data_IF_158206200305
#
_entry.id   IF_158206200305
#
_cell.length_a   1.000
_cell.length_b   1.000
_cell.length_c   1.000
_cell.angle_alpha   90.00
_cell.angle_beta   90.00
_cell.angle_gamma   90.00
#
_symmetry.space_group_name_H-M   'P 1'
#
loop_
_entity.id
_entity.type
_entity.pdbx_description
1 polymer ?
#
# COMPACT_ATOMS: atom_id res chain seq x y z
N UNK A 1 2.72 30.52 21.97
CA UNK A 1 2.10 29.25 20.81
C UNK A 1 2.73 29.40 19.86
N UNK A 2 4.22 29.59 19.74
CA UNK A 2 5.20 29.33 18.70
C UNK A 2 6.45 28.43 19.14
N UNK A 3 6.89 28.23 20.30
CA UNK A 3 7.57 27.59 20.63
C UNK A 3 7.34 25.77 20.53
N UNK A 4 5.80 25.32 20.48
CA UNK A 4 5.56 24.14 20.40
C UNK A 4 5.92 23.72 19.10
N UNK A 5 5.30 24.51 17.99
CA UNK A 5 5.25 24.25 16.20
C UNK A 5 6.58 24.39 16.14
N UNK A 6 7.88 25.43 17.07
CA UNK A 6 9.35 25.12 16.34
C UNK A 6 10.00 23.89 16.77
N UNK A 7 9.21 23.47 17.94
CA UNK A 7 10.09 22.10 18.67
C UNK A 7 9.73 21.16 17.75
N UNK A 8 8.30 21.18 17.00
CA UNK A 8 7.64 19.65 15.69
C UNK A 8 8.26 19.74 14.86
N UNK A 9 8.45 20.85 14.40
CA UNK A 9 9.18 21.39 12.94
C UNK A 9 10.84 20.92 13.04
N UNK A 10 11.91 21.37 14.13
CA UNK A 10 12.69 21.06 14.60
C UNK A 10 13.04 19.22 14.55
N UNK A 11 12.20 18.35 15.29
CA UNK A 11 12.03 16.89 15.45
C UNK A 11 11.51 16.11 14.08
N UNK A 12 10.66 17.04 12.92
CA UNK A 12 10.54 16.80 11.66
C UNK A 12 11.99 16.35 11.13
N UNK A 13 12.51 17.27 10.76
CA UNK A 13 13.72 17.70 10.16
C UNK A 13 15.19 17.03 10.75
N UNK A 14 14.93 16.61 11.81
CA UNK A 14 16.04 15.54 12.56
C UNK A 14 15.67 13.88 11.67
N UNK A 15 14.70 13.94 11.62
CA UNK A 15 14.29 12.31 11.05
C UNK A 15 13.84 12.59 9.76
N UNK A 16 14.12 13.73 9.02
CA UNK A 16 14.32 13.35 7.42
C UNK A 16 16.08 13.36 7.08
N UNK A 17 17.37 13.54 8.40
CA UNK A 17 18.47 13.29 8.05
C UNK A 17 18.93 11.89 8.30
N UNK A 18 18.39 11.39 8.97
CA UNK A 18 18.59 9.94 9.24
C UNK A 18 18.72 8.59 8.52
N UNK A 19 18.32 9.20 7.45
CA UNK A 19 18.20 8.21 6.40
C UNK A 19 19.13 8.51 5.16
N UNK A 20 20.26 8.50 4.95
CA UNK A 20 21.33 8.68 3.98
C UNK A 20 22.46 8.21 4.83
N UNK A 21 22.70 7.12 4.77
CA UNK A 21 23.86 6.21 5.23
C UNK A 21 24.42 5.72 3.57
N UNK A 22 25.62 6.36 3.16
CA UNK A 22 25.76 6.41 1.72
C UNK A 22 27.07 5.18 2.29
N UNK A 23 26.50 3.67 1.92
CA UNK A 23 27.21 2.57 1.55
C UNK A 23 28.15 2.80 0.23
N UNK A 24 29.21 3.57 0.07
CA UNK A 24 29.79 3.26 -1.00
C UNK A 24 31.13 2.25 -0.63
N UNK A 25 31.63 1.64 -1.70
CA UNK A 25 32.95 0.94 -1.33
C UNK A 25 32.79 -0.47 -1.07
N UNK A 26 33.03 -1.59 -1.87
CA UNK A 26 34.50 -2.48 -1.92
C UNK A 26 33.96 -2.91 -3.41
N UNK A 27 34.90 -2.57 -4.44
CA UNK A 27 35.62 -3.41 -5.88
C UNK A 27 36.15 -4.55 -5.66
N UNK A 28 35.84 -5.36 -6.49
CA UNK A 28 36.96 -6.33 -7.10
C UNK A 28 36.61 -7.99 -6.50
N UNK A 29 35.72 -8.48 -7.42
CA UNK A 29 36.12 -9.88 -7.46
C UNK A 29 35.20 -10.05 -8.74
N UNK A 30 35.79 -10.06 -9.82
CA UNK A 30 35.15 -10.32 -11.54
C UNK A 30 36.79 -11.56 -11.75
N UNK A 31 36.27 -12.81 -11.92
CA UNK A 31 36.81 -13.36 -13.09
C UNK A 31 35.95 -14.58 -12.76
N UNK A 32 34.99 -15.04 -13.93
CA UNK A 32 34.78 -16.53 -14.84
C UNK A 32 33.28 -16.92 -13.76
N UNK A 33 32.09 -16.14 -14.55
CA UNK A 33 31.15 -16.73 -15.12
C UNK A 33 30.64 -16.08 -15.91
N UNK A 34 31.53 -15.91 -17.34
CA UNK A 34 30.92 -15.84 -18.82
C UNK A 34 30.32 -16.50 -19.48
N UNK A 35 28.73 -16.97 -18.51
CA UNK A 35 28.10 -18.15 -18.87
C UNK A 35 26.85 -17.81 -19.06
N UNK A 36 25.85 -16.65 -18.13
CA UNK A 36 24.47 -16.90 -18.23
C UNK A 36 24.12 -15.33 -18.51
N UNK A 37 24.20 -14.79 -19.83
CA UNK A 37 23.73 -13.81 -19.79
C UNK A 37 22.11 -13.81 -20.68
N UNK A 38 21.42 -13.66 -19.30
CA UNK A 38 20.28 -13.05 -18.77
C UNK A 38 20.15 -13.06 -17.23
N UNK A 39 20.18 -11.66 -16.73
CA UNK A 39 19.61 -12.37 -15.18
C UNK A 39 17.76 -12.17 -15.79
N UNK A 40 17.89 -13.35 -15.40
CA UNK A 40 16.23 -13.94 -15.82
C UNK A 40 15.67 -12.43 -14.79
N UNK A 41 14.72 -12.27 -15.19
CA UNK A 41 13.88 -10.88 -14.68
C UNK A 41 13.07 -11.44 -13.59
N UNK A 42 13.42 -11.98 -12.85
CA UNK A 42 11.49 -12.39 -11.59
C UNK A 42 10.52 -11.46 -12.15
N UNK A 43 9.67 -11.87 -12.55
CA UNK A 43 8.36 -10.86 -13.02
C UNK A 43 7.50 -11.31 -12.26
N UNK A 44 6.54 -11.37 -11.43
CA UNK A 44 5.21 -11.47 -11.14
C UNK A 44 4.25 -11.78 -11.61
N UNK A 45 3.62 -12.39 -11.78
CA UNK A 45 2.48 -13.21 -11.94
C UNK A 45 1.29 -11.95 -11.56
N UNK A 46 0.82 -11.24 -12.29
CA UNK A 46 0.43 -10.40 -11.60
C UNK A 46 -1.64 -10.82 -11.97
N UNK A 47 -1.62 -11.75 -12.61
CA UNK A 47 -3.17 -12.65 -13.50
C UNK A 47 -4.09 -12.85 -11.90
N UNK A 48 -3.43 -13.45 -10.86
CA UNK A 48 -3.32 -14.11 -9.73
C UNK A 48 -4.70 -12.57 -9.50
N UNK A 49 -3.69 -11.69 -9.17
CA UNK A 49 -4.50 -10.49 -8.83
C UNK A 49 -5.95 -9.84 -9.84
N UNK A 50 -5.40 -9.24 -10.62
CA UNK A 50 -6.25 -9.10 -12.42
C UNK A 50 -5.94 -9.93 -12.72
N UNK A 51 -6.47 -9.85 -14.19
CA UNK A 51 -6.52 -10.54 -15.46
C UNK A 51 -5.39 -9.41 -16.24
N UNK A 52 -6.69 -8.29 -15.79
CA UNK A 52 -5.84 -7.22 -16.87
C UNK A 52 -6.32 -5.88 -16.35
N UNK A 53 -5.63 -4.80 -16.97
CA UNK A 53 -5.98 -3.66 -16.22
C UNK A 53 -7.00 -2.49 -16.23
N UNK A 54 -8.17 -3.65 -17.26
CA UNK A 54 -9.49 -3.45 -17.15
C UNK A 54 -10.37 -3.71 -15.89
N UNK A 55 -9.49 -4.97 -15.07
CA UNK A 55 -10.68 -5.49 -14.23
C UNK A 55 -9.86 -5.14 -13.11
N UNK A 56 -9.01 -4.41 -13.27
CA UNK A 56 -8.42 -3.62 -12.15
C UNK A 56 -8.71 -1.93 -11.93
N UNK A 57 -8.90 -1.78 -13.05
CA UNK A 57 -9.73 -0.58 -13.03
C UNK A 57 -11.22 -0.13 -12.85
N UNK A 58 -11.83 -1.16 -12.99
CA UNK A 58 -13.55 -1.98 -12.62
C UNK A 58 -13.21 -1.79 -10.94
N UNK A 59 -12.32 -2.93 -10.74
CA UNK A 59 -11.93 -2.64 -8.75
C UNK A 59 -11.98 -1.09 -8.99
N UNK A 60 -10.92 -0.60 -9.07
CA UNK A 60 -10.86 0.91 -8.83
C UNK A 60 -11.80 1.66 -8.36
N UNK A 61 -12.76 1.63 -9.55
CA UNK A 61 -13.42 2.47 -9.37
C UNK A 61 -15.29 1.64 -8.33
N UNK A 62 -15.24 0.22 -8.08
CA UNK A 62 -16.39 -0.40 -7.12
C UNK A 62 -15.37 0.22 -5.86
N UNK A 63 -14.67 0.05 -5.42
CA UNK A 63 -14.15 0.47 -4.26
C UNK A 63 -14.84 2.36 -4.05
N UNK A 64 -14.41 2.98 -4.82
CA UNK A 64 -14.88 4.25 -3.80
C UNK A 64 -15.96 4.23 -3.76
N UNK A 65 -17.34 3.16 -4.42
CA UNK A 65 -18.61 3.14 -4.43
C UNK A 65 -18.94 2.74 -3.16
N UNK A 66 -18.12 1.71 -2.45
CA UNK A 66 -18.04 0.72 -1.24
C UNK A 66 -17.76 2.02 -0.09
N UNK A 67 -16.91 2.83 -0.12
CA UNK A 67 -16.54 3.99 1.06
C UNK A 67 -18.03 5.09 0.83
N UNK A 68 -18.27 5.27 0.16
CA UNK A 68 -19.41 6.17 0.56
C UNK A 68 -20.60 5.07 1.21
N UNK A 69 -20.82 4.52 1.16
CA UNK A 69 -21.61 3.47 1.88
C UNK A 69 -21.03 3.13 3.23
N UNK A 70 -20.07 3.41 3.52
CA UNK A 70 -19.27 2.93 4.74
C UNK A 70 -20.21 4.34 5.86
N UNK A 71 -20.29 5.49 5.62
CA UNK A 71 -20.60 6.69 5.76
C UNK A 71 -21.97 6.56 6.88
N UNK A 72 -23.05 5.40 6.69
CA UNK A 72 -23.63 5.39 7.09
C UNK A 72 -23.71 4.53 8.20
N UNK A 73 -22.64 3.54 8.18
CA UNK A 73 -22.43 2.85 9.49
C UNK A 73 -22.32 3.75 10.90
N UNK A 74 -21.85 5.00 10.50
CA UNK A 74 -21.11 5.94 11.66
C UNK A 74 -22.55 6.20 12.42
N UNK A 75 -21.77 6.08 13.57
CA UNK A 75 -23.05 6.41 14.82
C UNK A 75 -24.25 5.63 15.06
N UNK A 76 -24.51 4.04 13.88
CA UNK A 76 -25.46 3.39 14.24
C UNK A 76 -24.76 1.90 14.76
N UNK A 77 -23.61 1.75 14.63
CA UNK A 77 -23.19 0.23 14.80
C UNK A 77 -24.04 -0.18 16.24
N UNK A 78 -24.55 0.74 17.28
CA UNK A 78 -24.97 -0.37 18.84
C UNK A 78 -26.70 -0.42 18.13
N UNK A 79 -26.98 0.17 16.97
CA UNK A 79 -28.41 -0.49 17.18
C UNK A 79 -28.97 -2.17 16.84
N UNK A 80 -27.99 -2.88 16.51
CA UNK A 80 -28.33 -4.15 16.50
C UNK A 80 -27.02 -5.23 16.07
N UNK A 81 -27.06 -6.47 16.67
CA UNK A 81 -25.84 -6.79 16.37
C UNK A 81 -25.79 -7.50 14.57
N UNK A 82 -27.25 -7.38 14.06
CA UNK A 82 -27.27 -7.57 12.89
C UNK A 82 -26.87 -6.61 11.61
N UNK A 83 -27.11 -4.92 12.35
CA UNK A 83 -26.50 -3.94 11.59
C UNK A 83 -24.77 -3.87 11.95
N UNK A 84 -24.75 -4.11 13.61
CA UNK A 84 -23.09 -4.40 12.97
C UNK A 84 -22.14 -5.15 12.58
N UNK A 85 -23.13 -6.45 12.20
CA UNK A 85 -22.43 -7.32 11.06
C UNK A 85 -22.50 -6.69 10.18
N UNK A 86 -23.02 -6.49 9.38
CA UNK A 86 -22.86 -5.80 8.13
C UNK A 86 -22.29 -4.85 7.44
N UNK A 87 -22.36 -3.88 8.58
CA UNK A 87 -21.00 -2.45 8.79
C UNK A 87 -19.78 -3.08 9.02
N UNK A 88 -19.15 -4.31 9.92
CA UNK A 88 -18.16 -4.85 9.87
C UNK A 88 -17.78 -5.26 8.69
N UNK A 89 -18.32 -6.21 8.26
CA UNK A 89 -18.35 -6.69 6.96
C UNK A 89 -18.06 -6.09 5.62
N UNK A 90 -19.00 -4.80 5.37
CA UNK A 90 -18.49 -3.96 4.56
C UNK A 90 -17.28 -3.04 4.34
N UNK A 91 -16.97 -2.79 5.69
CA UNK A 91 -15.31 -2.66 6.21
C UNK A 91 -14.35 -3.46 5.70
N UNK A 92 -14.61 -4.64 6.09
CA UNK A 92 -13.05 -5.71 6.07
C UNK A 92 -13.20 -5.70 4.69
N UNK A 93 -14.41 -6.27 3.79
CA UNK A 93 -14.24 -6.34 2.64
C UNK A 93 -13.73 -5.21 1.24
N UNK A 94 -14.30 -3.53 2.16
CA UNK A 94 -13.50 -2.69 1.51
C UNK A 94 -12.29 -3.21 1.44
N UNK A 95 -11.65 -3.06 2.78
CA UNK A 95 -10.34 -2.64 3.33
C UNK A 95 -9.59 -4.11 2.22
N UNK A 96 -10.28 -5.04 2.45
CA UNK A 96 -9.05 -6.23 1.24
C UNK A 96 -9.13 -5.83 0.11
N UNK A 97 -10.43 -5.70 -0.80
CA UNK A 97 -10.47 -5.38 -2.30
C UNK A 97 -9.72 -3.85 -1.71
N UNK A 98 -8.87 -3.09 -1.09
CA UNK A 98 -8.45 -1.82 -1.32
C UNK A 98 -7.06 -2.29 -1.47
N UNK A 99 -6.59 -3.28 -0.76
CA UNK A 99 -5.38 -3.80 -0.64
C UNK A 99 -4.83 -4.37 -1.49
N UNK A 100 -6.03 -5.27 -2.35
CA UNK A 100 -5.39 -6.03 -3.54
C UNK A 100 -5.55 -5.11 -4.58
N UNK A 101 -6.48 -3.64 -4.83
CA UNK A 101 -5.71 -3.04 -5.84
C UNK A 101 -4.62 -2.30 -5.54
N UNK A 102 -4.04 -1.94 -4.49
CA UNK A 102 -2.98 -1.17 -3.75
C UNK A 102 -1.75 -2.25 -4.23
N UNK A 103 -1.53 -3.44 -4.15
CA UNK A 103 -0.45 -4.12 -4.62
C UNK A 103 -0.54 -4.63 -5.86
N UNK A 104 -1.85 -4.33 -6.88
CA UNK A 104 -0.97 -4.58 -8.12
C UNK A 104 -0.91 -3.34 -8.71
N UNK A 105 -1.08 -2.19 -8.19
CA UNK A 105 -0.44 -0.64 -8.48
C UNK A 105 1.00 -0.67 -7.98
N UNK A 106 1.22 -1.25 -6.91
CA UNK A 106 3.23 -0.95 -6.22
C UNK A 106 3.76 -1.93 -7.00
N UNK A 107 3.54 -3.13 -7.13
CA UNK A 107 4.24 -4.28 -7.81
C UNK A 107 4.52 -4.28 -9.35
#
# INVERSE_FOLDING_TARGET
MNFFKLLILTFVMVSLNACMDKTEETLELETDIKGLSSKEQISWDLGDLYVDIESWNRSRSQISSKFLKIKDCKGKLGESSEFLSICLDLINDTYKDLLKNYTYSFL
#
